data_IF_003776006540
#
_entry.id   IF_003776006540
#
_cell.length_a   1.000
_cell.length_b   1.000
_cell.length_c   1.000
_cell.angle_alpha   90.00
_cell.angle_beta   90.00
_cell.angle_gamma   90.00
#
_symmetry.space_group_name_H-M   'P 1'
#
loop_
_entity.id
_entity.type
_entity.pdbx_description
1 polymer ?
#
# COMPACT_ATOMS: atom_id res chain seq x y z
N UNK A 1 23.58 7.23 22.88
CA UNK A 1 22.89 5.88 21.97
C UNK A 1 21.79 6.88 21.11
N UNK A 2 22.01 7.14 19.94
CA UNK A 2 21.17 7.85 18.86
C UNK A 2 19.77 6.86 19.11
N UNK A 3 18.44 7.04 19.72
CA UNK A 3 17.07 6.69 19.17
C UNK A 3 16.71 7.48 18.13
N UNK A 4 16.38 6.46 17.22
CA UNK A 4 16.13 7.14 15.69
C UNK A 4 14.35 7.35 16.08
N UNK A 5 13.84 6.47 17.38
CA UNK A 5 12.30 6.89 17.28
C UNK A 5 12.55 8.10 18.36
N UNK A 6 11.07 9.22 17.57
CA UNK A 6 10.99 10.01 19.14
C UNK A 6 10.10 9.50 20.01
N UNK A 7 10.92 10.33 21.48
CA UNK A 7 10.24 9.80 22.09
C UNK A 7 8.69 9.73 22.28
N UNK A 8 8.13 8.69 23.12
CA UNK A 8 6.49 8.41 23.38
C UNK A 8 5.61 7.01 22.45
N UNK A 9 6.91 6.82 21.84
CA UNK A 9 6.42 4.98 21.53
C UNK A 9 7.28 3.85 22.74
N UNK A 10 6.11 2.87 23.45
CA UNK A 10 6.33 2.14 24.57
C UNK A 10 7.04 1.09 24.01
N UNK A 11 6.36 0.83 22.37
CA UNK A 11 6.65 -0.80 21.91
C UNK A 11 6.67 -0.10 20.37
N UNK A 12 7.49 -1.02 19.42
CA UNK A 12 7.92 -0.93 18.02
C UNK A 12 7.87 -2.20 17.48
N UNK A 13 7.56 -2.68 16.43
CA UNK A 13 7.22 -3.97 15.90
C UNK A 13 7.19 -3.89 14.26
N UNK A 14 8.20 -4.23 13.95
CA UNK A 14 7.96 -4.58 12.50
C UNK A 14 8.06 -6.27 12.13
N UNK A 15 7.22 -5.98 11.24
CA UNK A 15 6.73 -7.38 10.53
C UNK A 15 7.33 -6.98 8.50
N UNK A 16 8.64 -7.99 8.73
CA UNK A 16 9.70 -7.60 7.83
C UNK A 16 10.24 -9.40 7.04
N UNK A 17 10.32 -9.16 6.08
CA UNK A 17 10.94 -10.45 5.08
C UNK A 17 12.70 -9.78 5.27
N UNK A 18 12.75 -8.74 5.61
CA UNK A 18 14.28 -8.50 5.92
C UNK A 18 14.46 -7.37 7.11
N UNK A 19 16.30 -7.52 7.74
CA UNK A 19 16.20 -6.83 8.51
C UNK A 19 16.36 -5.04 7.66
N UNK A 20 15.39 -4.11 7.39
CA UNK A 20 15.01 -2.77 7.45
C UNK A 20 16.28 -2.37 7.95
N UNK A 21 15.87 -0.61 8.12
CA UNK A 21 16.44 0.05 9.29
C UNK A 21 15.68 0.08 10.18
N UNK A 22 13.60 -0.12 9.68
CA UNK A 22 12.90 0.45 10.29
C UNK A 22 12.95 -1.04 11.28
N UNK A 23 13.48 -2.24 10.95
CA UNK A 23 13.36 -3.50 11.56
C UNK A 23 14.47 -4.14 12.70
N UNK A 24 15.86 -2.78 11.73
CA UNK A 24 17.06 -2.66 13.23
C UNK A 24 16.63 -2.19 14.41
N UNK A 25 15.80 -1.09 14.36
CA UNK A 25 15.53 0.31 15.22
C UNK A 25 14.18 -0.19 16.10
N UNK A 26 13.38 -1.78 15.66
CA UNK A 26 12.37 -1.62 16.32
C UNK A 26 12.91 -2.46 17.30
N UNK A 27 11.75 -3.05 18.53
CA UNK A 27 12.11 -3.79 19.94
C UNK A 27 11.59 -5.50 19.52
N UNK A 28 11.11 -5.41 18.64
CA UNK A 28 10.09 -6.69 17.93
C UNK A 28 10.58 -6.77 16.60
N UNK A 29 10.84 -8.14 16.06
CA UNK A 29 11.06 -8.35 14.80
C UNK A 29 9.96 -9.65 14.20
N UNK A 30 8.90 -9.18 13.61
CA UNK A 30 8.31 -10.73 12.75
C UNK A 30 8.78 -11.00 11.39
N UNK A 31 8.86 -12.26 11.23
CA UNK A 31 9.38 -13.16 9.99
C UNK A 31 8.20 -12.96 9.22
N UNK A 32 8.23 -12.06 8.35
CA UNK A 32 7.24 -12.39 7.13
C UNK A 32 7.30 -13.14 5.86
N UNK A 33 6.61 -14.08 5.22
CA UNK A 33 6.50 -14.51 3.94
C UNK A 33 6.73 -13.74 2.50
N UNK A 34 8.24 -14.24 2.47
CA UNK A 34 8.56 -13.57 1.34
C UNK A 34 7.81 -13.55 0.00
N UNK A 35 8.23 -12.91 -1.18
CA UNK A 35 7.34 -12.76 -2.29
C UNK A 35 6.74 -13.88 -2.21
N UNK A 36 7.33 -15.26 -3.26
CA UNK A 36 7.07 -16.46 -3.70
C UNK A 36 6.41 -17.48 -2.72
N UNK A 37 6.50 -16.99 -1.14
CA UNK A 37 6.16 -18.48 -0.02
C UNK A 37 4.51 -18.16 0.20
N UNK A 38 4.20 -17.29 -0.05
CA UNK A 38 2.64 -17.04 -0.29
C UNK A 38 1.77 -16.79 -1.53
N UNK A 39 0.40 -16.78 -1.75
CA UNK A 39 -0.12 -16.71 -2.61
C UNK A 39 -0.61 -14.71 -2.06
N UNK A 40 -0.25 -14.25 -3.26
CA UNK A 40 -0.82 -12.71 -3.35
C UNK A 40 -1.02 -12.40 -4.66
N UNK A 41 -1.39 -11.16 -4.66
CA UNK A 41 -2.40 -10.69 -6.17
C UNK A 41 -1.26 -9.08 -5.78
N UNK A 42 -0.56 -8.80 -7.00
CA UNK A 42 -0.07 -7.58 -7.70
C UNK A 42 -1.72 -6.28 -7.40
N UNK A 43 -1.12 -5.03 -7.00
CA UNK A 43 -2.13 -4.32 -6.66
C UNK A 43 -1.99 -3.68 -8.36
N UNK A 44 -3.42 -3.31 -8.80
CA UNK A 44 -3.73 -2.56 -10.01
C UNK A 44 -3.35 -1.25 -10.60
N UNK A 45 -3.03 -1.14 -11.48
CA UNK A 45 -2.41 0.21 -11.66
C UNK A 45 -2.90 0.69 -12.96
N UNK A 46 -3.45 1.69 -13.33
CA UNK A 46 -4.29 1.76 -14.95
C UNK A 46 -2.86 1.74 -15.98
N UNK A 47 -1.51 1.75 -15.67
CA UNK A 47 -0.49 1.88 -16.35
C UNK A 47 -0.08 -0.11 -16.67
N UNK A 48 -0.87 -0.87 -15.66
CA UNK A 48 -0.91 -1.94 -15.62
C UNK A 48 -2.20 -2.40 -15.17
N UNK A 49 -3.02 -2.79 -16.20
CA UNK A 49 -4.63 -2.86 -15.88
C UNK A 49 -4.84 -4.84 -16.14
N UNK A 50 -4.20 -5.36 -15.11
CA UNK A 50 -3.87 -6.48 -15.05
C UNK A 50 -3.88 -6.91 -13.79
N UNK A 51 -4.59 -7.93 -13.19
CA UNK A 51 -4.42 -8.75 -11.58
C UNK A 51 -3.22 -9.85 -12.10
N UNK A 52 -2.83 -9.30 -11.64
CA UNK A 52 -1.05 -10.38 -11.68
C UNK A 52 -1.03 -10.94 -10.53
N UNK A 53 -1.13 -12.29 -10.64
CA UNK A 53 -0.74 -13.51 -9.29
C UNK A 53 0.96 -13.59 -8.81
N UNK A 54 1.05 -13.65 -7.65
CA UNK A 54 1.98 -14.64 -7.02
C UNK A 54 1.98 -15.82 -6.76
N UNK A 55 2.12 -16.79 -7.16
CA UNK A 55 2.07 -18.06 -6.14
C UNK A 55 2.68 -18.62 -5.19
N UNK A 56 2.22 -19.39 -4.22
CA UNK A 56 3.41 -20.14 -3.57
C UNK A 56 4.18 -21.15 -4.11
N UNK A 57 5.61 -20.84 -4.44
CA UNK A 57 6.77 -21.23 -5.41
C UNK A 57 7.23 -22.67 -3.93
N UNK A 58 7.51 -21.42 -3.00
CA UNK A 58 8.27 -22.73 -2.27
C UNK A 58 7.17 -22.26 -0.40
N UNK A 59 7.24 -23.32 0.29
CA UNK A 59 6.98 -22.78 1.59
C UNK A 59 7.93 -21.54 2.20
N UNK A 60 7.43 -20.66 3.20
CA UNK A 60 8.01 -20.12 4.07
C UNK A 60 9.51 -20.81 5.06
N UNK A 61 9.91 -19.64 5.00
CA UNK A 61 11.38 -20.35 5.34
C UNK A 61 11.73 -19.92 7.02
N UNK A 62 12.12 -21.14 7.24
CA UNK A 62 11.88 -20.93 9.06
C UNK A 62 10.64 -20.95 9.42
N UNK A 63 10.19 -19.90 10.58
CA UNK A 63 9.27 -19.68 11.03
C UNK A 63 8.46 -18.41 10.39
N UNK A 64 9.29 -18.13 9.29
CA UNK A 64 8.24 -16.93 8.64
C UNK A 64 6.82 -17.11 8.02
N UNK A 65 6.01 -16.63 8.57
CA UNK A 65 4.51 -16.38 8.00
C UNK A 65 3.57 -15.48 7.58
N UNK A 66 2.74 -15.91 6.22
CA UNK A 66 2.22 -15.07 5.59
C UNK A 66 1.42 -13.94 6.93
N UNK A 67 1.25 -12.76 6.23
CA UNK A 67 0.60 -11.96 7.29
C UNK A 67 -1.00 -11.80 7.72
N UNK A 68 -1.52 -12.45 6.81
CA UNK A 68 -2.64 -12.97 7.52
C UNK A 68 -2.72 -13.97 8.57
N UNK A 69 -1.93 -15.26 8.63
CA UNK A 69 -1.86 -15.71 9.78
C UNK A 69 -1.52 -15.04 10.64
N UNK A 70 0.07 -14.29 11.03
CA UNK A 70 0.55 -13.43 11.67
C UNK A 70 -0.54 -12.80 12.95
N UNK A 71 -0.99 -11.92 11.80
CA UNK A 71 -2.24 -10.90 12.10
C UNK A 71 -3.70 -11.57 13.11
N UNK A 72 -3.98 -12.87 12.52
CA UNK A 72 -4.99 -14.20 13.06
C UNK A 72 -4.25 -14.37 14.36
N UNK A 73 -3.20 -14.76 14.49
CA UNK A 73 -2.47 -15.66 16.10
C UNK A 73 -2.28 -14.40 16.72
N UNK A 74 -2.25 -13.11 15.99
CA UNK A 74 -1.92 -11.96 17.21
C UNK A 74 -3.75 -11.14 18.26
N UNK A 75 -4.45 -11.33 16.79
CA UNK A 75 -5.71 -11.42 16.91
C UNK A 75 -6.46 -12.33 18.15
N UNK A 76 -6.08 -13.32 18.41
CA UNK A 76 -6.34 -14.42 19.26
C UNK A 76 -5.42 -14.43 20.50
N UNK A 77 -4.02 -13.99 20.44
CA UNK A 77 -3.46 -13.80 21.38
C UNK A 77 -4.30 -12.35 21.96
N UNK A 78 -4.70 -11.58 21.92
CA UNK A 78 -5.27 -10.26 22.26
C UNK A 78 -6.55 -10.51 22.79
N UNK A 79 -7.23 -11.33 21.91
CA UNK A 79 -8.80 -11.69 22.74
C UNK A 79 -8.61 -12.40 24.30
N UNK A 80 -7.35 -13.80 24.26
CA UNK A 80 -7.08 -14.13 25.41
C UNK A 80 -6.57 -13.35 26.33
N UNK A 81 -5.77 -12.50 26.11
CA UNK A 81 -5.25 -10.95 26.88
C UNK A 81 -6.53 -10.64 27.42
N UNK A 82 -7.32 -9.78 26.56
CA UNK A 82 -8.23 -9.38 26.94
C UNK A 82 -9.38 -10.12 27.81
N UNK A 83 -9.59 -11.23 28.39
CA UNK A 83 -10.43 -11.58 28.89
C UNK A 83 -9.50 -11.99 30.39
N UNK A 84 -8.24 -12.66 30.34
CA UNK A 84 -7.59 -12.70 31.29
C UNK A 84 -7.59 -11.43 31.95
N UNK A 85 -7.45 -10.20 31.71
CA UNK A 85 -7.00 -8.65 32.04
C UNK A 85 -8.23 -8.31 32.54
N UNK A 86 -9.57 -8.97 32.60
CA UNK A 86 -10.97 -8.37 32.56
C UNK A 86 -10.93 -6.96 31.84
N UNK A 87 -10.09 -6.82 30.28
CA UNK A 87 -10.62 -5.74 30.16
C UNK A 87 -10.70 -6.34 28.27
N UNK A 88 -12.24 -6.35 28.29
CA UNK A 88 -12.41 -7.20 27.04
C UNK A 88 -13.47 -5.37 26.56
N UNK A 89 -13.10 -4.44 26.29
CA UNK A 89 -14.21 -3.58 25.34
C UNK A 89 -13.07 -2.21 25.52
N UNK A 90 -13.25 -1.69 24.45
CA UNK A 90 -12.76 -0.40 24.00
C UNK A 90 -13.18 0.65 23.82
N UNK A 91 -13.17 1.76 23.40
CA UNK A 91 -13.52 2.88 23.62
C UNK A 91 -13.15 3.99 22.76
N UNK A 92 -13.39 3.81 21.63
CA UNK A 92 -12.44 4.76 20.21
C UNK A 92 -13.29 5.97 20.19
N UNK A 93 -13.45 7.76 20.99
CA UNK A 93 -14.03 8.15 20.51
C UNK A 93 -15.46 8.04 20.21
N UNK A 94 -16.13 7.09 21.34
CA UNK A 94 -17.53 6.65 20.62
C UNK A 94 -17.55 5.25 20.14
N UNK A 95 -16.69 4.92 19.42
CA UNK A 95 -16.30 3.81 18.86
C UNK A 95 -16.27 2.63 19.92
N UNK A 96 -17.44 1.75 20.11
CA UNK A 96 -16.86 0.85 21.24
C UNK A 96 -16.57 -0.83 20.00
N UNK A 97 -15.55 -1.18 20.85
CA UNK A 97 -14.66 -2.63 20.09
C UNK A 97 -14.76 -3.27 21.09
N UNK A 98 -14.99 -4.35 20.47
CA UNK A 98 -14.71 -5.34 21.33
C UNK A 98 -13.76 -6.58 21.43
N UNK A 99 -13.18 -6.55 22.45
CA UNK A 99 -11.77 -7.01 22.33
C UNK A 99 -12.13 -8.41 22.95
N UNK A 100 -12.63 -9.12 23.30
CA UNK A 100 -12.77 -10.41 23.69
C UNK A 100 -14.08 -11.49 22.78
N UNK A 101 -13.78 -11.09 21.45
CA UNK A 101 -14.37 -11.76 20.64
C UNK A 101 -13.79 -11.31 19.08
N UNK A 102 -12.40 -10.93 19.72
CA UNK A 102 -11.66 -9.66 17.97
C UNK A 102 -11.35 -10.86 17.21
N UNK A 103 -10.64 -12.18 17.91
CA UNK A 103 -9.99 -13.22 16.57
C UNK A 103 -11.43 -13.90 15.92
N UNK A 104 -12.47 -14.10 16.37
CA UNK A 104 -13.44 -14.61 15.75
C UNK A 104 -14.28 -13.57 14.68
N UNK A 105 -14.38 -11.88 15.29
CA UNK A 105 -14.48 -11.09 14.01
C UNK A 105 -13.66 -11.17 13.09
N UNK A 106 -11.70 -11.01 12.83
CA UNK A 106 -11.03 -11.06 12.44
C UNK A 106 -10.84 -12.18 11.35
N UNK A 107 -11.64 -13.65 11.56
CA UNK A 107 -11.67 -14.95 11.41
C UNK A 107 -12.76 -14.85 10.14
N UNK A 108 -13.88 -13.74 10.14
CA UNK A 108 -15.16 -13.86 9.95
C UNK A 108 -15.82 -15.31 10.53
N UNK A 109 -16.14 -14.84 11.69
CA UNK A 109 -16.65 -15.73 12.45
C UNK A 109 -15.92 -17.72 12.10
N UNK A 110 -15.09 -17.85 12.14
CA UNK A 110 -13.83 -19.02 11.74
C UNK A 110 -13.96 -19.28 9.70
N UNK A 111 -14.91 -18.66 9.38
CA UNK A 111 -15.00 -18.65 8.07
C UNK A 111 -12.97 -19.10 7.14
N UNK A 112 -12.67 -17.67 7.51
CA UNK A 112 -11.30 -18.29 7.13
C UNK A 112 -10.53 -17.77 8.28
N UNK A 113 -9.61 -18.94 8.87
CA UNK A 113 -8.46 -19.45 9.84
C UNK A 113 -7.43 -19.07 9.58
N UNK A 114 -6.16 -18.68 10.49
CA UNK A 114 -5.18 -18.04 10.53
C UNK A 114 -4.33 -19.20 9.10
N UNK A 115 -4.21 -20.13 8.32
CA UNK A 115 -3.91 -21.44 7.32
C UNK A 115 -4.74 -20.88 6.48
N UNK A 116 -5.85 -20.14 6.53
CA UNK A 116 -6.69 -20.21 5.55
C UNK A 116 -6.74 -19.01 4.10
N UNK A 117 -5.23 -18.94 4.38
CA UNK A 117 -4.55 -18.09 2.56
C UNK A 117 -5.16 -18.12 1.87
N UNK A 118 -5.19 -19.17 0.88
CA UNK A 118 -5.52 -19.91 -0.42
C UNK A 118 -7.12 -19.52 -0.41
N UNK A 119 -7.63 -19.92 0.38
CA UNK A 119 -9.42 -19.52 0.53
C UNK A 119 -9.76 -18.13 0.79
N UNK A 120 -8.70 -17.35 1.58
CA UNK A 120 -8.75 -15.57 1.45
C UNK A 120 -8.84 -15.01 0.19
N UNK A 121 -7.59 -15.62 -0.47
CA UNK A 121 -7.23 -15.17 -1.85
C UNK A 121 -7.97 -15.43 -2.84
N UNK A 122 -9.04 -17.09 -2.84
CA UNK A 122 -10.27 -17.49 -3.32
C UNK A 122 -11.25 -15.93 -3.37
N UNK A 123 -11.78 -15.70 -2.44
CA UNK A 123 -12.62 -15.10 -2.14
C UNK A 123 -12.34 -13.63 -2.12
N UNK A 124 -10.85 -12.98 -2.67
CA UNK A 124 -10.63 -11.77 -2.75
C UNK A 124 -11.30 -11.79 -4.48
N UNK A 125 -10.49 -12.82 -5.32
CA UNK A 125 -10.78 -12.92 -6.59
C UNK A 125 -12.25 -12.76 -6.64
N UNK A 126 -13.46 -13.72 -6.41
CA UNK A 126 -15.02 -13.51 -6.12
C UNK A 126 -15.03 -12.48 -6.04
N UNK A 127 -15.14 -11.53 -4.85
CA UNK A 127 -15.32 -10.28 -4.42
C UNK A 127 -15.40 -8.97 -5.59
N UNK A 128 -14.14 -9.49 -6.33
CA UNK A 128 -13.13 -8.38 -7.37
C UNK A 128 -14.15 -8.84 -8.62
N UNK A 129 -14.86 -10.00 -8.99
CA UNK A 129 -15.78 -10.42 -9.98
C UNK A 129 -17.16 -9.73 -9.66
N UNK A 130 -17.49 -10.14 -8.27
CA UNK A 130 -19.03 -9.89 -8.01
C UNK A 130 -19.03 -8.08 -7.92
N UNK A 131 -18.29 -7.40 -7.70
CA UNK A 131 -17.62 -5.74 -8.24
C UNK A 131 -17.49 -5.58 -9.25
N UNK A 132 -17.48 -6.49 -10.41
CA UNK A 132 -17.50 -6.05 -11.91
C UNK A 132 -16.22 -5.78 -12.48
N UNK A 133 -15.31 -6.27 -11.86
CA UNK A 133 -13.78 -5.74 -12.21
C UNK A 133 -13.19 -6.59 -13.03
N UNK A 134 -13.20 -7.61 -12.43
CA UNK A 134 -13.32 -9.25 -13.28
C UNK A 134 -13.78 -10.12 -14.20
N UNK A 135 -13.82 -10.85 -15.26
CA UNK A 135 -14.64 -12.00 -15.73
C UNK A 135 -15.32 -12.64 -15.02
N UNK A 136 -16.67 -12.76 -15.43
CA UNK A 136 -17.73 -13.74 -14.54
C UNK A 136 -16.77 -14.83 -14.59
N UNK A 137 -17.36 -15.49 -13.60
CA UNK A 137 -16.76 -16.94 -13.18
C UNK A 137 -15.16 -17.17 -13.13
N UNK A 138 -14.30 -15.56 -13.06
CA UNK A 138 -12.90 -15.47 -12.36
C UNK A 138 -13.20 -16.41 -10.81
N UNK A 139 -12.09 -17.09 -10.92
CA UNK A 139 -11.48 -18.15 -9.86
C UNK A 139 -10.21 -18.17 -9.36
N UNK A 140 -9.71 -18.20 -8.55
CA UNK A 140 -8.17 -18.53 -8.14
C UNK A 140 -7.30 -19.71 -8.92
N UNK A 141 -8.43 -20.56 -9.36
CA UNK A 141 -7.60 -21.76 -10.29
C UNK A 141 -7.24 -20.93 -11.54
N UNK A 142 -8.46 -20.92 -11.84
CA UNK A 142 -8.17 -19.64 -13.16
C UNK A 142 -6.83 -19.04 -13.29
N UNK A 143 -7.42 -17.49 -12.17
CA UNK A 143 -6.24 -16.82 -12.11
C UNK A 143 -4.78 -17.28 -12.03
N UNK A 144 -4.65 -18.71 -11.35
CA UNK A 144 -3.21 -18.98 -11.39
C UNK A 144 -2.85 -20.44 -12.63
N UNK A 145 -4.01 -20.36 -12.84
CA UNK A 145 -3.87 -21.10 -14.24
C UNK A 145 -2.85 -19.74 -16.02
N UNK A 146 -3.65 -18.91 -15.70
CA UNK A 146 -3.36 -17.74 -16.03
C UNK A 146 -2.02 -16.32 -15.86
N UNK A 147 -2.10 -16.31 -14.63
CA UNK A 147 -0.95 -15.80 -14.00
C UNK A 147 -1.53 -14.24 -14.20
N UNK A 148 -1.87 -13.88 -14.95
CA UNK A 148 -2.47 -12.35 -15.32
C UNK A 148 -4.29 -12.41 -16.03
N UNK A 149 -4.77 -12.05 -15.44
CA UNK A 149 -6.16 -11.49 -15.56
C UNK A 149 -6.26 -10.04 -15.93
N UNK A 150 -6.86 -9.11 -16.92
CA UNK A 150 -7.42 -8.57 -17.21
C UNK A 150 -8.58 -8.12 -16.96
N UNK A 151 -8.35 -6.67 -16.22
CA UNK A 151 -9.63 -6.02 -15.50
C UNK A 151 -10.55 -5.80 -16.71
N UNK A 152 -12.11 -5.54 -16.28
CA UNK A 152 -13.27 -5.63 -17.41
C UNK A 152 -13.91 -4.57 -16.89
N UNK A 153 -13.63 -4.13 -15.88
CA UNK A 153 -14.30 -2.61 -14.88
C UNK A 153 -13.95 -2.24 -13.76
N UNK A 154 -13.92 -1.31 -13.61
CA UNK A 154 -13.23 0.20 -12.48
C UNK A 154 -13.41 -1.01 -11.01
N UNK A 155 -14.69 -1.80 -11.37
CA UNK A 155 -15.57 -2.58 -9.82
C UNK A 155 -16.20 -1.58 -9.16
N UNK A 156 -15.55 -1.34 -7.50
CA UNK A 156 -16.95 -0.69 -6.85
C UNK A 156 -15.87 0.46 -5.90
N UNK A 157 -14.48 0.03 -5.82
CA UNK A 157 -13.27 0.85 -5.27
C UNK A 157 -13.48 2.20 -5.40
N UNK A 158 -13.51 3.25 -4.50
CA UNK A 158 -13.61 4.62 -4.68
C UNK A 158 -11.88 5.19 -6.15
N UNK A 159 -10.81 4.45 -5.81
CA UNK A 159 -9.86 4.97 -6.47
C UNK A 159 -10.31 4.52 -8.28
N UNK A 160 -10.44 3.68 -8.49
CA UNK A 160 -11.09 2.89 -9.78
C UNK A 160 -12.08 4.02 -10.33
N UNK A 161 -13.37 4.11 -9.32
CA UNK A 161 -14.70 5.09 -10.07
C UNK A 161 -14.06 6.37 -10.07
N UNK A 162 -12.62 6.94 -9.53
CA UNK A 162 -12.16 7.99 -9.55
C UNK A 162 -11.51 8.61 -11.15
N UNK A 163 -10.77 7.34 -11.58
CA UNK A 163 -10.78 7.48 -13.15
C UNK A 163 -11.42 7.54 -14.13
N UNK A 164 -12.96 7.32 -13.79
CA UNK A 164 -13.97 7.81 -14.63
C UNK A 164 -13.88 7.43 -16.04
N UNK A 165 -14.46 6.34 -16.29
CA UNK A 165 -13.94 5.66 -17.67
C UNK A 165 -14.47 4.36 -18.09
N UNK A 166 -14.64 4.00 -19.19
CA UNK A 166 -15.29 2.49 -19.01
C UNK A 166 -13.66 1.98 -19.92
N UNK A 167 -13.53 0.35 -19.12
CA UNK A 167 -12.81 -0.28 -19.64
C UNK A 167 -13.12 -1.31 -20.67
N UNK A 168 -12.78 -1.17 -22.17
CA UNK A 168 -13.04 -2.08 -22.74
C UNK A 168 -11.94 -2.80 -23.63
N UNK A 169 -12.23 -4.26 -23.82
CA UNK A 169 -11.41 -5.40 -24.35
C UNK A 169 -10.65 -4.30 -25.28
N UNK A 170 -8.89 -4.75 -25.53
CA UNK A 170 -8.47 -4.12 -26.94
C UNK A 170 -7.92 -2.97 -26.48
N UNK A 171 -8.90 -1.69 -25.40
CA UNK A 171 -8.42 -0.53 -25.53
C UNK A 171 -7.40 0.28 -24.56
N UNK A 172 -6.86 1.46 -24.92
CA UNK A 172 -6.12 1.76 -23.63
C UNK A 172 -6.63 2.50 -22.74
N UNK A 173 -6.46 2.52 -21.72
CA UNK A 173 -7.08 3.10 -20.46
C UNK A 173 -7.28 4.42 -20.58
N UNK A 174 -7.79 5.37 -21.18
CA UNK A 174 -7.86 7.04 -20.61
C UNK A 174 -8.51 7.48 -19.49
N UNK A 175 -7.99 8.21 -18.31
CA UNK A 175 -8.95 8.50 -17.14
C UNK A 175 -9.99 9.25 -17.86
N UNK A 176 -10.78 10.30 -17.06
CA UNK A 176 -12.19 11.06 -17.07
C UNK A 176 -13.01 11.53 -18.21
N UNK A 177 -12.65 10.28 -19.14
CA UNK A 177 -13.63 10.45 -20.07
C UNK A 177 -14.86 10.40 -20.26
N UNK A 178 -15.81 9.83 -19.03
CA UNK A 178 -17.03 10.05 -19.00
C UNK A 178 -17.41 11.40 -18.62
N UNK A 179 -16.21 12.77 -17.72
CA UNK A 179 -16.23 13.73 -17.72
C UNK A 179 -16.46 14.60 -19.21
N UNK A 180 -15.89 14.19 -19.99
CA UNK A 180 -15.88 15.04 -21.92
C UNK A 180 -17.11 14.27 -22.28
N UNK A 181 -16.55 12.80 -22.47
CA UNK A 181 -18.14 12.08 -23.19
C UNK A 181 -18.97 11.99 -22.86
N UNK A 182 -19.44 11.53 -21.52
CA UNK A 182 -20.71 11.10 -20.95
C UNK A 182 -21.43 12.32 -19.95
N UNK A 183 -20.93 13.61 -20.17
CA UNK A 183 -20.85 14.90 -19.51
C UNK A 183 -21.23 14.57 -17.82
N UNK A 184 -20.56 13.83 -16.91
CA UNK A 184 -20.65 13.90 -16.06
C UNK A 184 -19.95 14.53 -15.24
N UNK A 185 -20.64 15.38 -14.21
CA UNK A 185 -20.09 16.61 -13.56
C UNK A 185 -18.79 16.21 -12.63
N UNK A 186 -17.58 17.06 -13.27
CA UNK A 186 -16.75 16.86 -11.77
C UNK A 186 -16.68 16.67 -10.51
N UNK A 187 -16.13 15.72 -9.74
CA UNK A 187 -16.69 16.19 -8.32
C UNK A 187 -16.35 17.22 -7.55
N UNK A 188 -16.31 18.35 -7.61
CA UNK A 188 -15.58 19.30 -7.29
C UNK A 188 -16.73 20.28 -6.92
N UNK A 189 -16.20 21.52 -6.09
CA UNK A 189 -17.44 22.80 -6.26
C UNK A 189 -18.17 23.09 -6.99
N UNK A 190 -17.46 23.62 -8.20
CA UNK A 190 -17.82 24.21 -9.45
C UNK A 190 -18.59 22.97 -10.42
N UNK A 191 -18.77 21.49 -10.08
CA UNK A 191 -19.07 21.06 -10.93
C UNK A 191 -18.33 20.45 -12.24
N UNK A 192 -16.93 21.30 -12.26
CA UNK A 192 -15.91 21.24 -13.23
C UNK A 192 -14.79 21.09 -13.52
N UNK A 193 -13.51 21.25 -14.03
CA UNK A 193 -12.45 21.26 -13.99
C UNK A 193 -12.20 22.83 -12.91
N UNK A 194 -11.89 22.58 -12.02
CA UNK A 194 -11.42 23.79 -10.95
C UNK A 194 -10.40 24.30 -10.76
N UNK A 195 -9.83 25.32 -11.40
CA UNK A 195 -8.87 26.10 -11.16
C UNK A 195 -8.87 27.24 -10.22
N UNK A 196 -10.55 28.07 -10.28
CA UNK A 196 -10.47 28.87 -8.93
C UNK A 196 -10.72 28.49 -7.77
N UNK A 197 -10.38 28.71 -6.66
CA UNK A 197 -10.61 27.87 -5.25
C UNK A 197 -10.79 29.11 -4.26
N UNK A 198 -12.08 29.04 -3.89
CA UNK A 198 -12.68 30.81 -2.97
C UNK A 198 -12.68 30.75 -1.55
N UNK A 199 -11.90 29.38 -1.03
CA UNK A 199 -12.01 29.35 0.37
C UNK A 199 -10.86 30.27 1.10
N UNK A 200 -11.35 30.93 2.04
CA UNK A 200 -11.14 32.03 3.03
C UNK A 200 -9.22 31.59 2.64
N UNK A 201 -8.80 30.56 3.28
CA UNK A 201 -7.45 29.32 3.26
C UNK A 201 -6.19 30.10 1.77
N UNK A 202 -7.55 29.78 0.55
CA UNK A 202 -6.48 30.14 -0.44
C UNK A 202 -6.45 31.20 -1.24
N UNK A 203 -7.40 32.10 -0.57
CA UNK A 203 -7.56 33.58 -0.91
C UNK A 203 -6.21 34.39 0.32
N UNK A 204 -6.60 33.56 1.47
CA UNK A 204 -5.23 34.60 2.65
C UNK A 204 -3.86 34.11 1.95
N UNK A 205 -3.95 32.64 1.04
CA UNK A 205 -2.39 32.39 0.41
C UNK A 205 -2.26 32.62 -0.66
N UNK A 206 -3.31 33.86 -1.19
CA UNK A 206 -2.81 34.14 -2.46
C UNK A 206 -2.66 33.20 -3.20
N UNK A 207 -3.66 31.65 -3.70
CA UNK A 207 -3.80 30.45 -4.26
C UNK A 207 -4.90 30.04 -4.68
N UNK A 208 -5.68 31.19 -4.84
CA UNK A 208 -7.03 31.38 -5.34
C UNK A 208 -6.97 30.92 -6.73
N UNK A 209 -6.06 31.00 -7.68
CA UNK A 209 -5.54 30.90 -8.76
C UNK A 209 -4.55 29.92 -8.59
N UNK A 210 -4.24 29.10 -9.93
CA UNK A 210 -2.63 28.78 -10.27
C UNK A 210 -1.46 29.57 -10.44
N UNK A 211 -0.83 29.56 -9.22
CA UNK A 211 0.43 30.59 -9.39
C UNK A 211 1.90 30.28 -8.76
N UNK A 212 2.94 30.23 -9.36
CA UNK A 212 4.16 29.86 -9.31
C UNK A 212 4.48 30.30 -7.79
N UNK A 213 4.69 29.91 -6.87
CA UNK A 213 5.80 30.12 -5.60
C UNK A 213 7.21 29.34 -5.56
N UNK A 214 8.13 30.11 -5.06
CA UNK A 214 9.28 29.74 -5.09
C UNK A 214 9.38 28.14 -3.65
N UNK A 215 9.71 27.55 -3.60
CA UNK A 215 10.19 26.43 -2.51
C UNK A 215 10.38 27.07 -1.38
N UNK A 216 9.62 26.69 -0.85
CA UNK A 216 10.04 27.34 0.82
C UNK A 216 11.53 26.83 0.86
N UNK A 217 12.17 27.97 2.27
CA UNK A 217 13.79 27.65 2.90
C UNK A 217 13.53 26.53 3.36
N UNK A 218 13.42 25.34 3.17
CA UNK A 218 12.95 24.34 4.53
C UNK A 218 14.72 23.62 4.70
N UNK A 219 15.30 24.04 5.58
CA UNK A 219 16.68 23.16 6.23
C UNK A 219 17.53 24.46 6.28
N UNK A 220 16.82 25.71 5.98
CA UNK A 220 17.85 26.94 6.16
C UNK A 220 18.07 27.55 4.90
N UNK A 221 19.09 28.44 5.31
CA UNK A 221 19.67 29.28 4.16
C UNK A 221 21.02 29.01 3.23
N UNK A 222 20.74 27.46 2.75
CA UNK A 222 21.74 27.02 2.02
C UNK A 222 21.91 27.33 0.95
N UNK A 223 23.66 27.01 0.21
CA UNK A 223 23.53 27.58 -1.36
C UNK A 223 23.33 25.94 -2.45
N UNK A 224 22.85 24.99 -2.17
CA UNK A 224 22.59 23.54 -2.45
C UNK A 224 21.52 23.32 -1.75
N UNK A 225 20.58 22.56 -2.97
CA UNK A 225 19.44 22.30 -2.75
C UNK A 225 19.05 20.76 -2.76
N UNK A 226 18.92 19.60 -1.81
CA UNK A 226 18.98 18.56 -1.95
C UNK A 226 17.89 18.04 -2.69
N UNK A 227 17.80 17.20 -3.66
CA UNK A 227 16.97 16.97 -4.30
C UNK A 227 16.57 15.10 -4.39
N UNK A 228 16.09 14.27 -4.45
CA UNK A 228 16.02 13.14 -4.51
C UNK A 228 15.19 12.27 -5.52
N UNK A 229 15.38 11.14 -5.76
CA UNK A 229 14.45 10.45 -6.33
C UNK A 229 14.38 8.59 -6.59
N UNK A 230 13.19 8.30 -7.54
CA UNK A 230 13.87 6.81 -6.77
C UNK A 230 14.78 6.23 -7.61
N UNK A 231 15.18 5.07 -7.12
CA UNK A 231 16.43 4.44 -7.29
C UNK A 231 16.18 3.56 -8.61
N UNK A 232 17.01 3.73 -9.58
CA UNK A 232 16.77 2.50 -10.33
C UNK A 232 17.60 1.44 -10.08
N UNK A 233 17.92 0.55 -9.52
CA UNK A 233 18.21 -0.47 -8.81
C UNK A 233 17.48 -1.23 -7.88
N UNK A 234 16.67 -0.18 -7.26
CA UNK A 234 16.08 -0.95 -6.18
C UNK A 234 14.62 -0.16 -5.97
N UNK A 235 13.16 -0.71 -5.39
CA UNK A 235 11.91 -0.55 -5.61
C UNK A 235 11.91 0.12 -4.34
N UNK A 236 12.17 1.54 -4.06
CA UNK A 236 11.98 1.59 -2.71
C UNK A 236 13.95 1.21 -1.70
N UNK A 237 13.73 1.26 -0.88
CA UNK A 237 14.36 0.34 0.10
C UNK A 237 14.49 -1.40 -0.03
N UNK A 238 13.52 -1.71 -0.98
CA UNK A 238 13.39 -3.53 -0.52
C UNK A 238 14.74 -3.97 -1.18
N UNK A 239 15.53 -3.27 -2.25
CA UNK A 239 16.22 -4.24 -2.88
C UNK A 239 17.72 -3.35 -2.74
N UNK A 240 17.76 -2.73 -1.61
CA UNK A 240 18.99 -1.40 -1.77
C UNK A 240 20.01 -2.08 -0.68
N UNK A 241 20.07 -3.81 -0.05
CA UNK A 241 21.10 -4.26 -0.08
C UNK A 241 20.68 -5.89 -0.39
N UNK A 242 20.22 -5.94 -1.01
CA UNK A 242 20.72 -7.04 -2.26
C UNK A 242 22.31 -7.03 -3.25
N UNK A 243 22.82 -8.30 -2.70
CA UNK A 243 24.47 -8.28 -2.79
C UNK A 243 24.67 -8.11 -4.30
N UNK A 244 23.66 -8.84 -5.13
CA UNK A 244 23.73 -9.07 -6.35
C UNK A 244 23.34 -7.80 -7.58
N UNK A 245 22.36 -6.72 -6.91
CA UNK A 245 22.21 -5.46 -7.27
C UNK A 245 23.08 -4.25 -7.14
N UNK A 246 23.93 -4.77 -5.76
CA UNK A 246 24.99 -4.08 -5.42
C UNK A 246 25.97 -3.84 -6.60
N UNK A 247 26.38 -5.11 -6.95
CA UNK A 247 27.47 -5.23 -7.70
C UNK A 247 27.36 -4.33 -9.05
N UNK A 248 25.95 -3.97 -8.98
CA UNK A 248 25.42 -3.17 -10.96
C UNK A 248 26.25 -1.60 -10.47
N UNK A 249 25.99 -0.91 -9.84
CA UNK A 249 26.24 -0.08 -9.10
C UNK A 249 27.36 0.40 -8.06
N UNK A 250 27.99 1.64 -7.52
CA UNK A 250 29.25 1.53 -6.62
C UNK A 250 28.62 1.38 -5.52
N UNK A 251 27.68 0.21 -4.97
CA UNK A 251 27.53 -0.46 -3.82
C UNK A 251 27.29 0.38 -2.63
N UNK A 252 27.09 1.25 -2.56
CA UNK A 252 26.71 2.55 -1.51
C UNK A 252 25.62 3.72 -1.54
N UNK A 253 25.08 4.13 -0.66
CA UNK A 253 24.53 5.71 -0.96
C UNK A 253 25.39 6.38 -1.60
N UNK A 254 25.04 7.37 -2.37
CA UNK A 254 25.59 8.59 -3.21
C UNK A 254 24.65 9.44 -3.29
N UNK A 255 25.27 10.89 -3.50
CA UNK A 255 25.37 12.13 -4.08
C UNK A 255 25.89 12.33 -5.06
N UNK A 256 24.51 12.71 -6.25
CA UNK A 256 25.53 13.39 -7.81
C UNK A 256 25.07 14.70 -7.72
N UNK A 257 26.36 15.76 -7.80
CA UNK A 257 26.43 16.40 -7.70
C UNK A 257 26.98 17.34 -8.98
N UNK A 258 27.07 18.02 -9.60
CA UNK A 258 27.35 19.02 -10.49
C UNK A 258 28.43 19.36 -10.59
N UNK A 259 29.94 18.88 -11.07
CA UNK A 259 31.14 19.09 -11.18
C UNK A 259 32.01 20.38 -10.90
N UNK A 260 31.43 21.47 -11.26
CA UNK A 260 31.75 23.19 -10.66
C UNK A 260 31.41 23.20 -9.57
N UNK A 261 29.82 22.32 -8.72
CA UNK A 261 29.76 22.70 -7.10
C UNK A 261 30.87 21.72 -6.35
N UNK A 262 31.22 20.57 -6.99
CA UNK A 262 31.94 19.98 -6.12
C UNK A 262 33.45 20.10 -6.27
N UNK A 263 33.79 21.14 -7.03
CA UNK A 263 35.18 21.41 -7.00
C UNK A 263 35.26 22.57 -6.10
N UNK A 264 34.16 23.80 -6.18
CA UNK A 264 34.49 25.14 -5.64
C UNK A 264 34.47 24.94 -3.70
#
# INVERSE_FOLDING_TARGET
VWREWPDGFDLIVSVDIRMSATAYFSDIVLPAAGFYEKVDFRFPTMHVNFLTFSDQAVQPIGEAKPEWEMMALLAKKLEELARQRGRTEYDDGGRHYRLDNLYEVFTFHGAIKERDQEKLADEMVKDTVRVGALPEKTDLKEVRKRGIIRFTGLGADAIGLNVATDIKPAETISPLRWHTERKIPYPTYNRRIQFYIDHDWFLEAGEELPVHKPPPRMGGDYPLIMNSGHQRWSIHSIWVVNETLLRTHRGHPLVIMNPKDAEA
#
